data_IF_378655774295
#
_entry.id   IF_378655774295
#
_cell.length_a   1.000
_cell.length_b   1.000
_cell.length_c   1.000
_cell.angle_alpha   90.00
_cell.angle_beta   90.00
_cell.angle_gamma   90.00
#
_symmetry.space_group_name_H-M   'P 1'
#
loop_
_entity.id
_entity.type
_entity.pdbx_description
1 polymer ?
#
# COMPACT_ATOMS: atom_id res chain seq x y z
N UNK A 1 -2.99 33.85 21.09
CA UNK A 1 -4.16 34.20 19.97
C UNK A 1 -3.40 33.36 18.94
N UNK A 2 -4.19 32.28 19.24
CA UNK A 2 -3.59 30.86 18.11
C UNK A 2 -4.33 29.87 17.87
N UNK A 3 -5.78 30.14 18.34
CA UNK A 3 -6.81 29.15 17.74
C UNK A 3 -7.90 29.75 17.04
N UNK A 4 -8.11 30.85 15.62
CA UNK A 4 -8.54 31.17 14.91
C UNK A 4 -8.21 31.04 13.65
N UNK A 5 -7.45 30.53 13.23
CA UNK A 5 -6.89 30.50 11.54
C UNK A 5 -6.99 28.88 11.24
N UNK A 6 -6.99 28.01 12.36
CA UNK A 6 -6.85 26.47 11.98
C UNK A 6 -8.68 26.31 11.65
N UNK A 7 -9.59 26.25 12.07
CA UNK A 7 -11.21 26.32 11.56
C UNK A 7 -11.54 26.40 10.48
N UNK A 8 -11.07 27.86 10.08
CA UNK A 8 -11.37 28.43 9.07
C UNK A 8 -11.19 27.76 7.73
N UNK A 9 -10.41 26.98 7.98
CA UNK A 9 -9.85 26.47 6.25
C UNK A 9 -10.69 25.04 5.55
N UNK A 10 -10.99 24.56 6.89
CA UNK A 10 -11.37 23.10 7.20
C UNK A 10 -13.36 23.21 6.30
N UNK A 11 -13.53 24.29 6.84
CA UNK A 11 -15.19 24.22 6.92
C UNK A 11 -15.24 25.05 5.03
N UNK A 12 -14.47 25.98 4.81
CA UNK A 12 -14.39 26.28 3.42
C UNK A 12 -13.79 25.05 2.56
N UNK A 13 -13.07 24.17 2.57
CA UNK A 13 -12.44 23.21 1.91
C UNK A 13 -13.88 22.26 1.90
N UNK A 14 -14.42 21.92 2.87
CA UNK A 14 -15.71 21.23 2.78
C UNK A 14 -16.92 21.94 2.50
N UNK A 15 -17.13 22.72 2.00
CA UNK A 15 -18.24 23.63 1.39
C UNK A 15 -17.70 23.58 -0.09
N UNK A 16 -16.99 23.78 -0.34
CA UNK A 16 -16.64 23.67 -2.29
C UNK A 16 -17.00 22.21 -2.32
N UNK A 17 -16.63 21.28 -1.78
CA UNK A 17 -16.95 19.79 -1.99
C UNK A 17 -18.50 19.66 -2.03
N UNK A 18 -19.25 20.50 -1.18
CA UNK A 18 -20.62 20.31 -1.15
C UNK A 18 -21.59 21.23 -2.14
N UNK A 19 -20.52 22.07 -2.70
CA UNK A 19 -21.06 22.80 -4.39
C UNK A 19 -21.39 22.26 -5.71
N UNK A 20 -20.04 21.45 -5.82
CA UNK A 20 -19.74 20.39 -7.04
C UNK A 20 -20.49 19.14 -6.73
N UNK A 21 -21.51 19.22 -5.94
CA UNK A 21 -22.36 17.70 -5.61
C UNK A 21 -23.87 18.28 -5.98
N UNK A 22 -23.99 19.32 -6.62
CA UNK A 22 -25.24 19.73 -6.58
C UNK A 22 -25.65 20.16 -8.52
N UNK A 23 -24.50 20.24 -8.78
CA UNK A 23 -24.65 20.92 -10.34
C UNK A 23 -24.82 19.58 -11.11
N UNK A 24 -24.60 18.07 -10.59
CA UNK A 24 -24.60 17.03 -11.27
C UNK A 24 -25.61 16.15 -11.29
N UNK A 25 -26.97 16.72 -10.64
CA UNK A 25 -27.93 16.30 -10.61
C UNK A 25 -29.21 16.86 -11.72
N UNK A 26 -28.36 17.76 -12.48
CA UNK A 26 -29.69 18.82 -13.49
C UNK A 26 -28.72 18.34 -14.58
N UNK A 27 -29.26 17.52 -15.76
CA UNK A 27 -28.43 18.22 -16.87
C UNK A 27 -28.10 16.55 -17.93
N UNK A 28 -29.31 16.28 -18.18
CA UNK A 28 -29.51 15.14 -19.10
C UNK A 28 -29.48 15.30 -20.51
N UNK A 29 -28.65 15.42 -21.66
CA UNK A 29 -28.88 15.07 -22.78
C UNK A 29 -27.82 14.39 -23.87
N UNK A 30 -28.06 13.32 -24.06
CA UNK A 30 -27.04 12.67 -25.31
C UNK A 30 -26.55 13.15 -26.54
N UNK A 31 -25.47 12.71 -26.77
CA UNK A 31 -24.63 13.22 -28.22
C UNK A 31 -23.89 11.77 -28.47
N UNK A 32 -24.62 11.01 -29.48
CA UNK A 32 -23.89 10.21 -29.92
C UNK A 32 -22.78 10.98 -31.42
N UNK A 33 -21.64 10.30 -31.14
CA UNK A 33 -20.14 11.05 -32.33
C UNK A 33 -19.79 9.93 -32.53
N UNK A 34 -20.48 9.48 -33.83
CA UNK A 34 -19.52 8.50 -35.10
C UNK A 34 -18.23 8.21 -35.03
N UNK A 35 -17.61 7.35 -35.42
CA UNK A 35 -16.18 7.57 -35.51
C UNK A 35 -14.91 8.05 -36.57
N UNK A 36 -13.77 8.88 -36.33
CA UNK A 36 -12.96 8.88 -36.97
C UNK A 36 -11.84 8.21 -36.14
N UNK A 37 -11.24 7.45 -37.19
CA UNK A 37 -9.67 6.17 -37.08
C UNK A 37 -9.05 7.37 -36.35
N UNK A 38 -8.26 6.71 -35.49
CA UNK A 38 -6.80 6.88 -35.46
C UNK A 38 -5.44 6.09 -35.27
N UNK A 39 -4.67 5.58 -36.40
CA UNK A 39 -3.54 5.00 -36.42
C UNK A 39 -2.53 5.83 -35.15
N UNK A 40 -2.46 4.52 -34.43
CA UNK A 40 -1.10 4.83 -33.45
C UNK A 40 -0.03 3.64 -33.95
N UNK A 41 0.78 4.36 -34.31
CA UNK A 41 2.13 3.16 -34.61
C UNK A 41 2.76 3.25 -33.06
N UNK A 42 3.28 1.67 -33.14
CA UNK A 42 3.22 0.95 -31.67
C UNK A 42 4.78 2.21 -31.09
N UNK A 43 4.93 1.49 -29.80
CA UNK A 43 6.41 2.26 -28.95
C UNK A 43 6.20 3.45 -28.63
N UNK A 44 5.70 4.28 -28.22
CA UNK A 44 5.77 5.11 -26.87
C UNK A 44 5.96 4.85 -25.92
N UNK A 45 7.18 4.26 -25.84
CA UNK A 45 7.93 4.70 -24.24
C UNK A 45 8.02 5.80 -23.65
N UNK A 46 7.18 6.39 -22.58
CA UNK A 46 6.67 7.34 -21.86
C UNK A 46 8.30 7.65 -21.53
N UNK A 47 9.08 8.91 -22.43
CA UNK A 47 10.32 9.32 -21.57
C UNK A 47 10.01 9.65 -20.62
N UNK A 48 10.26 8.87 -19.02
CA UNK A 48 10.37 9.09 -17.52
C UNK A 48 10.56 10.22 -17.69
N UNK A 49 9.76 10.84 -16.78
CA UNK A 49 9.63 12.34 -16.26
C UNK A 49 11.11 12.66 -15.77
N UNK A 50 12.43 13.72 -16.27
CA UNK A 50 13.61 13.44 -16.12
C UNK A 50 13.76 13.67 -14.44
N UNK A 51 14.52 13.03 -14.52
CA UNK A 51 14.89 12.98 -12.57
C UNK A 51 16.18 12.42 -12.47
N UNK A 52 17.55 13.07 -12.20
CA UNK A 52 18.95 12.95 -11.87
C UNK A 52 19.12 12.41 -10.61
N UNK A 53 18.21 11.66 -10.16
CA UNK A 53 18.58 10.94 -8.46
C UNK A 53 19.35 9.43 -9.11
N UNK A 54 19.76 9.10 -7.54
CA UNK A 54 20.69 7.81 -7.77
C UNK A 54 19.74 6.79 -8.27
N UNK A 55 19.65 5.76 -9.21
CA UNK A 55 18.91 4.60 -9.29
C UNK A 55 18.37 4.11 -7.90
N UNK A 56 16.80 3.68 -8.06
CA UNK A 56 16.27 2.95 -6.35
C UNK A 56 15.98 1.81 -6.77
N UNK A 57 16.37 0.32 -6.16
CA UNK A 57 15.99 -0.66 -6.14
C UNK A 57 15.19 -1.36 -5.26
N UNK A 58 13.87 -0.98 -5.69
CA UNK A 58 12.79 -1.54 -4.95
C UNK A 58 12.40 -3.38 -4.79
N UNK A 59 12.58 -4.18 -3.80
CA UNK A 59 12.17 -5.63 -3.48
C UNK A 59 10.85 -5.48 -3.08
N UNK A 60 9.56 -6.29 -3.64
CA UNK A 60 8.66 -6.70 -2.84
C UNK A 60 8.67 -8.07 -2.35
N UNK A 61 8.55 -8.33 -1.27
CA UNK A 61 8.94 -9.95 -0.64
C UNK A 61 7.90 -10.67 -0.98
N UNK A 62 7.25 -11.19 -1.68
CA UNK A 62 5.94 -11.79 -2.33
C UNK A 62 5.99 -12.96 -1.65
N UNK A 63 4.80 -13.77 -1.29
CA UNK A 63 4.99 -15.65 -0.94
C UNK A 63 3.84 -15.87 -1.39
N UNK A 64 3.72 -17.37 -1.16
CA UNK A 64 2.40 -18.28 -1.04
C UNK A 64 1.17 -17.22 -0.58
N UNK A 65 -0.29 -17.05 -1.32
CA UNK A 65 -1.12 -17.20 -0.35
C UNK A 65 -1.18 -15.43 -0.32
N UNK A 66 0.29 -14.74 -0.40
CA UNK A 66 -0.22 -13.24 -0.59
C UNK A 66 -1.43 -12.82 -1.30
N UNK A 67 -1.87 -11.61 -0.75
CA UNK A 67 -3.23 -10.92 -1.13
C UNK A 67 -2.56 -10.30 -2.54
N UNK A 68 -2.65 -10.08 -3.57
CA UNK A 68 -2.15 -9.67 -4.70
C UNK A 68 -2.15 -8.40 -4.64
N UNK A 69 -3.55 -7.60 -3.92
CA UNK A 69 -3.18 -5.81 -4.55
C UNK A 69 -2.36 -5.32 -3.10
N UNK A 70 -2.33 -5.82 -2.20
CA UNK A 70 -0.97 -5.50 -1.60
C UNK A 70 0.53 -4.85 -2.02
N UNK A 71 0.70 -5.78 -2.96
CA UNK A 71 1.90 -5.25 -3.76
C UNK A 71 1.49 -4.70 -5.13
N UNK A 72 0.87 -5.05 -5.99
CA UNK A 72 0.26 -4.45 -6.95
C UNK A 72 -0.33 -3.00 -6.95
N UNK A 73 -1.14 -2.60 -5.84
CA UNK A 73 -1.27 -1.39 -5.78
C UNK A 73 0.01 -0.61 -5.57
N UNK A 74 0.62 -0.81 -4.59
CA UNK A 74 2.20 0.56 -4.80
C UNK A 74 2.87 -0.01 -5.90
N UNK A 75 2.94 -1.21 -6.27
CA UNK A 75 3.77 -1.23 -7.74
C UNK A 75 3.89 -0.70 -8.99
N UNK A 76 2.24 -0.22 -9.27
CA UNK A 76 1.45 0.26 -9.90
C UNK A 76 2.40 1.89 -9.87
N UNK A 77 2.19 2.28 -9.14
CA UNK A 77 2.77 3.76 -8.67
C UNK A 77 4.39 3.29 -8.22
N UNK A 78 4.84 2.94 -7.86
CA UNK A 78 6.36 2.75 -7.60
C UNK A 78 7.24 2.72 -9.21
N UNK A 79 6.82 1.81 -10.11
CA UNK A 79 7.07 1.10 -10.83
C UNK A 79 7.35 2.50 -11.95
N UNK A 80 6.53 3.78 -11.64
CA UNK A 80 6.19 5.00 -12.47
C UNK A 80 6.92 5.81 -12.34
N UNK A 81 7.86 6.16 -10.74
CA UNK A 81 8.41 6.64 -10.36
C UNK A 81 10.02 7.26 -10.95
N UNK A 82 10.38 8.35 -11.36
CA UNK A 82 11.60 8.16 -12.06
C UNK A 82 13.02 7.14 -11.55
N UNK A 83 13.67 6.68 -12.58
CA UNK A 83 14.93 5.94 -12.15
C UNK A 83 14.93 5.12 -10.98
N UNK A 84 13.92 4.10 -10.99
CA UNK A 84 13.06 3.39 -10.36
C UNK A 84 13.44 1.61 -10.80
N UNK A 85 14.17 1.02 -10.22
CA UNK A 85 13.35 -0.51 -10.59
C UNK A 85 13.02 -1.10 -9.86
N UNK A 86 11.68 -2.09 -9.99
CA UNK A 86 10.73 -2.62 -8.80
C UNK A 86 11.31 -4.39 -9.49
N UNK A 87 11.61 -5.13 -8.36
CA UNK A 87 11.82 -6.23 -8.09
C UNK A 87 10.72 -7.04 -7.02
N UNK A 88 10.84 -7.96 -7.64
CA UNK A 88 10.20 -9.36 -7.11
C UNK A 88 10.59 -10.52 -6.38
N UNK A 89 10.85 -10.86 -4.81
CA UNK A 89 11.38 -11.82 -4.66
C UNK A 89 10.51 -12.81 -3.62
N UNK A 90 10.57 -13.96 -3.22
CA UNK A 90 9.90 -14.69 -2.68
C UNK A 90 10.88 -15.91 -2.15
N UNK A 91 10.49 -16.70 -0.73
CA UNK A 91 11.12 -17.51 -0.03
C UNK A 91 11.60 -18.44 -1.34
N UNK A 92 11.43 -19.09 -2.10
CA UNK A 92 11.64 -19.85 -2.73
C UNK A 92 11.88 -19.60 -4.05
N UNK A 93 11.69 -18.29 -4.72
CA UNK A 93 12.19 -17.99 -6.01
C UNK A 93 10.67 -18.46 -6.76
N UNK A 94 11.12 -18.13 -8.18
CA UNK A 94 10.36 -19.39 -9.33
C UNK A 94 9.12 -18.55 -9.15
N UNK A 95 8.18 -18.93 -9.89
CA UNK A 95 6.20 -18.74 -9.94
C UNK A 95 6.09 -18.89 -8.38
N UNK A 96 4.95 -17.81 -7.93
CA UNK A 96 4.38 -17.70 -6.82
C UNK A 96 2.88 -17.63 -6.73
N UNK A 97 2.31 -18.76 -6.41
CA UNK A 97 0.59 -18.78 -6.51
C UNK A 97 0.06 -17.91 -5.20
N UNK A 98 -1.00 -17.16 -5.21
CA UNK A 98 -1.23 -16.30 -4.31
C UNK A 98 -2.49 -16.51 -4.02
N UNK A 99 -3.49 -15.88 -3.30
CA UNK A 99 -5.23 -15.99 -2.92
C UNK A 99 -5.71 -15.52 -3.56
N UNK A 100 -6.48 -16.94 -4.29
CA UNK A 100 -7.49 -17.15 -5.06
C UNK A 100 -6.75 -17.61 -6.51
N UNK A 101 -5.67 -18.19 -6.14
CA UNK A 101 -4.86 -18.96 -7.32
C UNK A 101 -4.12 -17.93 -8.23
N UNK A 102 -4.16 -16.91 -8.41
CA UNK A 102 -3.28 -16.15 -9.27
C UNK A 102 -1.96 -16.65 -9.35
N UNK A 103 -1.12 -16.72 -10.29
CA UNK A 103 0.46 -16.76 -10.21
C UNK A 103 1.10 -15.58 -10.80
N UNK A 104 2.12 -15.51 -9.69
CA UNK A 104 2.65 -14.25 -10.58
C UNK A 104 4.28 -14.95 -10.42
N UNK A 105 4.86 -14.18 -11.17
CA UNK A 105 6.24 -14.43 -11.56
C UNK A 105 7.04 -14.57 -12.57
N UNK A 106 8.34 -15.27 -12.45
CA UNK A 106 9.10 -15.77 -12.16
C UNK A 106 9.72 -14.87 -10.74
N UNK A 107 10.07 -15.09 -9.81
CA UNK A 107 10.74 -14.34 -8.63
C UNK A 107 11.71 -14.32 -8.72
N UNK A 108 13.02 -14.00 -8.05
CA UNK A 108 14.01 -14.30 -7.20
C UNK A 108 13.84 -14.71 -5.98
N UNK A 109 15.20 -15.69 -5.53
CA UNK A 109 14.76 -16.32 -4.60
C UNK A 109 15.58 -15.13 -3.51
N UNK A 110 14.62 -14.82 -2.03
CA UNK A 110 14.74 -14.04 -0.82
C UNK A 110 16.11 -14.37 -0.34
N UNK A 111 16.73 -15.50 -0.39
CA UNK A 111 18.46 -15.65 -0.04
C UNK A 111 19.21 -14.98 -0.69
N UNK A 112 18.96 -15.22 -1.81
CA UNK A 112 20.02 -14.71 -3.01
C UNK A 112 20.14 -13.16 -2.90
N UNK A 113 18.79 -12.34 -2.33
CA UNK A 113 19.30 -11.11 -2.97
C UNK A 113 20.13 -10.34 -2.11
N UNK A 114 20.88 -9.57 -2.02
CA UNK A 114 21.92 -8.96 -1.04
C UNK A 114 21.41 -8.19 -0.29
N UNK A 115 21.55 -7.21 -1.22
CA UNK A 115 20.98 -5.57 -1.01
C UNK A 115 19.67 -5.04 -1.91
N UNK A 116 18.92 -4.28 -1.30
CA UNK A 116 17.61 -3.33 -1.73
C UNK A 116 17.68 -2.19 -1.20
N UNK A 117 17.58 -0.99 -1.86
CA UNK A 117 17.13 0.49 -1.48
C UNK A 117 15.86 0.65 -0.50
N UNK A 118 15.26 -0.21 -0.77
CA UNK A 118 13.63 -0.07 -0.61
C UNK A 118 13.33 -1.86 0.02
N UNK A 119 12.48 -2.72 0.92
CA UNK A 119 11.84 -3.20 0.61
C UNK A 119 10.84 -3.38 1.64
N UNK A 120 9.48 -3.63 0.85
CA UNK A 120 7.80 -4.04 1.03
C UNK A 120 7.62 -5.39 1.22
N UNK A 121 7.14 -5.64 2.79
CA UNK A 121 6.27 -6.65 2.90
C UNK A 121 5.03 -6.46 2.57
N UNK A 122 4.51 -7.59 1.71
CA UNK A 122 2.76 -6.89 1.48
C UNK A 122 2.32 -8.09 2.44
N UNK A 123 0.72 -8.02 2.77
CA UNK A 123 0.30 -9.01 3.77
C UNK A 123 -0.35 -10.14 3.05
N UNK A 124 -1.34 -11.05 4.01
CA UNK A 124 -2.04 -12.10 3.33
C UNK A 124 -2.81 -12.39 5.04
N UNK A 125 -3.95 -13.40 4.57
CA UNK A 125 -4.34 -14.16 6.12
C UNK A 125 -3.49 -15.17 6.07
N UNK A 126 -2.81 -15.61 5.40
CA UNK A 126 -1.73 -16.75 5.77
C UNK A 126 -0.46 -16.17 5.63
N UNK A 127 0.51 -15.81 6.62
CA UNK A 127 1.54 -15.62 6.83
C UNK A 127 2.75 -16.90 7.10
N UNK A 128 2.72 -17.92 6.51
CA UNK A 128 3.13 -19.11 7.00
C UNK A 128 4.40 -19.62 6.54
N UNK A 129 4.29 -19.11 5.08
CA UNK A 129 5.41 -19.23 4.56
C UNK A 129 6.54 -18.18 4.47
N UNK A 130 6.28 -16.72 5.06
CA UNK A 130 7.05 -16.28 5.76
C UNK A 130 7.56 -16.15 7.39
N UNK A 131 6.67 -16.76 8.22
CA UNK A 131 7.03 -16.80 8.97
C UNK A 131 8.12 -17.93 9.69
N UNK A 132 8.39 -18.63 8.92
CA UNK A 132 9.82 -18.96 9.19
C UNK A 132 10.77 -18.48 9.87
N UNK A 133 11.77 -19.47 10.66
CA UNK A 133 12.81 -18.72 10.96
C UNK A 133 13.73 -18.23 9.84
N UNK A 134 14.30 -19.38 9.17
CA UNK A 134 15.26 -18.94 7.89
C UNK A 134 14.39 -17.51 7.32
N UNK A 135 13.34 -17.67 7.02
CA UNK A 135 12.30 -16.50 6.13
C UNK A 135 12.64 -15.27 6.80
N UNK A 136 12.52 -15.16 8.33
CA UNK A 136 12.04 -13.75 8.99
C UNK A 136 14.06 -13.73 8.85
N UNK A 137 14.45 -14.30 9.03
CA UNK A 137 16.39 -13.81 8.76
C UNK A 137 16.55 -13.02 7.33
N UNK A 138 16.03 -13.45 6.75
CA UNK A 138 15.99 -13.47 5.06
C UNK A 138 15.62 -11.83 4.84
N UNK A 139 14.60 -11.40 5.27
CA UNK A 139 13.56 -10.14 5.34
C UNK A 139 14.14 -9.43 6.70
N UNK A 140 14.81 -9.86 8.01
CA UNK A 140 15.61 -9.11 9.08
C UNK A 140 17.12 -8.38 7.82
N UNK A 141 17.50 -9.32 7.42
CA UNK A 141 18.71 -8.88 7.07
C UNK A 141 18.87 -8.05 5.63
N UNK A 142 17.92 -7.87 4.80
CA UNK A 142 17.80 -6.81 3.87
C UNK A 142 17.28 -5.81 4.32
N UNK A 143 16.02 -6.25 5.56
CA UNK A 143 15.37 -4.77 6.63
C UNK A 143 16.59 -3.73 6.81
N UNK A 144 17.71 -4.55 7.16
CA UNK A 144 18.97 -4.00 7.96
C UNK A 144 19.55 -2.92 6.86
N UNK A 145 19.85 -3.87 5.72
CA UNK A 145 20.45 -3.07 4.75
C UNK A 145 19.66 -1.61 3.95
N UNK A 146 18.02 -1.72 4.03
CA UNK A 146 17.84 -0.87 3.28
C UNK A 146 17.54 0.52 3.93
N UNK A 147 17.62 1.41 3.07
CA UNK A 147 17.20 3.14 3.36
C UNK A 147 15.85 3.34 3.72
N UNK A 148 14.71 1.87 3.41
CA UNK A 148 13.44 1.94 3.54
C UNK A 148 12.90 0.48 4.03
N UNK A 149 12.13 0.46 4.82
CA UNK A 149 11.64 -0.87 5.28
C UNK A 149 10.45 -0.70 5.75
N UNK A 150 9.45 -1.59 4.53
CA UNK A 150 8.07 -1.54 4.32
C UNK A 150 7.21 -2.01 4.59
N UNK A 151 5.64 -1.60 4.39
CA UNK A 151 5.04 -2.62 4.34
C UNK A 151 3.20 -2.30 3.97
N UNK A 152 2.67 -3.65 3.65
CA UNK A 152 1.20 -2.67 3.86
C UNK A 152 0.40 -4.38 4.52
N UNK A 153 -0.47 -3.71 5.02
CA UNK A 153 -2.09 -4.75 5.20
C UNK A 153 -1.27 -5.96 7.19
N UNK A 154 -1.25 -6.71 6.92
CA UNK A 154 -0.44 -7.52 8.13
C UNK A 154 0.89 -7.78 7.71
N UNK A 155 1.71 -7.32 6.39
CA UNK A 155 2.75 -7.39 5.94
C UNK A 155 3.76 -7.07 7.56
N UNK A 156 3.11 -5.98 8.01
CA UNK A 156 3.51 -5.03 8.83
C UNK A 156 3.76 -6.42 10.14
N UNK A 157 3.22 -7.30 10.22
CA UNK A 157 3.25 -8.53 11.13
C UNK A 157 4.53 -9.06 11.03
N UNK A 158 4.93 -9.85 10.05
CA UNK A 158 6.44 -10.30 9.61
C UNK A 158 7.54 -9.31 9.79
N UNK A 159 6.96 -7.93 9.92
CA UNK A 159 8.73 -6.96 10.19
C UNK A 159 8.24 -7.11 11.30
N UNK A 160 7.75 -6.94 12.19
CA UNK A 160 7.39 -7.40 13.48
C UNK A 160 8.18 -8.06 14.26
N UNK A 161 7.65 -9.61 13.52
CA UNK A 161 8.03 -10.66 13.49
C UNK A 161 9.39 -10.91 13.79
N UNK A 162 10.10 -10.35 12.45
CA UNK A 162 11.52 -10.47 12.23
C UNK A 162 12.32 -9.44 13.45
N UNK A 163 11.93 -8.39 14.18
CA UNK A 163 12.95 -7.90 15.14
C UNK A 163 12.99 -6.43 14.60
N UNK A 164 12.53 -5.90 13.18
CA UNK A 164 13.01 -4.81 13.04
C UNK A 164 11.95 -3.37 13.45
N UNK A 165 10.79 -3.57 13.62
CA UNK A 165 9.46 -2.84 14.60
C UNK A 165 10.04 -3.00 15.84
N UNK A 166 10.58 -3.41 16.69
CA UNK A 166 10.22 -2.95 17.81
C UNK A 166 10.78 -1.97 18.44
N UNK A 167 9.76 -1.19 19.07
CA UNK A 167 9.66 0.22 19.92
C UNK A 167 9.04 0.97 18.26
N UNK A 168 8.71 0.68 17.41
CA UNK A 168 8.67 1.54 16.11
C UNK A 168 6.82 1.58 15.67
N UNK A 169 6.05 2.13 15.19
CA UNK A 169 5.21 2.52 14.74
C UNK A 169 4.91 2.36 13.67
N UNK A 170 3.76 1.57 13.43
CA UNK A 170 3.26 0.73 12.18
C UNK A 170 2.15 0.36 11.99
N UNK A 171 1.46 0.97 10.67
CA UNK A 171 -0.15 0.44 10.12
C UNK A 171 0.03 -0.81 9.99
N UNK A 172 -1.48 -1.54 10.04
CA UNK A 172 -1.46 -2.75 9.49
C UNK A 172 -2.82 -2.52 9.48
N UNK A 173 -3.31 -3.94 8.89
CA UNK A 173 -4.98 -4.36 8.47
C UNK A 173 -5.21 -4.51 9.89
N UNK A 174 -6.71 -3.45 10.03
CA UNK A 174 -7.85 -2.91 11.24
C UNK A 174 -7.42 -4.03 12.01
N UNK A 175 -8.26 -5.35 11.46
CA UNK A 175 -8.32 -6.97 11.94
C UNK A 175 -7.00 -7.09 13.00
N UNK A 176 -6.08 -7.13 12.52
CA UNK A 176 -4.89 -7.51 13.05
C UNK A 176 -4.04 -6.66 13.82
N UNK A 177 -4.28 -4.98 13.88
CA UNK A 177 -3.38 -3.89 14.20
C UNK A 177 -3.03 -4.43 15.56
N UNK A 178 -3.46 -4.53 16.80
CA UNK A 178 -2.99 -5.20 17.92
C UNK A 178 -2.04 -6.29 18.07
N UNK A 179 -2.34 -7.35 17.16
CA UNK A 179 -1.18 -7.84 17.12
C UNK A 179 0.57 -8.02 17.16
N UNK A 180 0.48 -6.58 15.99
CA UNK A 180 2.03 -6.20 16.14
C UNK A 180 2.39 -5.54 18.08
N UNK A 181 1.90 -5.55 18.88
CA UNK A 181 2.24 -5.42 20.21
C UNK A 181 3.13 -6.85 21.00
N UNK A 182 2.67 -7.78 20.46
CA UNK A 182 3.13 -9.03 20.73
C UNK A 182 4.51 -9.09 20.42
N UNK A 183 5.04 -8.51 18.90
CA UNK A 183 6.31 -8.27 18.73
C UNK A 183 7.13 -7.01 18.94
N UNK A 184 6.26 -5.95 19.87
CA UNK A 184 7.32 -4.79 20.07
C UNK A 184 6.82 -3.65 19.46
N UNK A 185 5.91 -3.40 18.45
CA UNK A 185 5.77 -2.63 17.80
C UNK A 185 4.66 -2.20 18.50
N UNK A 186 4.76 -0.26 18.15
CA UNK A 186 3.74 0.05 18.62
C UNK A 186 2.52 0.58 17.29
N UNK A 187 1.29 0.38 17.59
CA UNK A 187 0.20 -0.35 16.16
C UNK A 187 -0.44 1.33 16.14
N UNK A 188 -0.69 1.73 15.06
CA UNK A 188 -0.86 2.97 14.74
C UNK A 188 -2.28 2.54 13.76
N UNK A 189 -3.40 3.51 13.83
CA UNK A 189 -5.05 3.07 13.18
C UNK A 189 -4.29 4.20 11.79
N UNK A 190 -3.77 4.70 11.73
CA UNK A 190 -3.37 6.00 10.44
C UNK A 190 -3.92 4.96 9.47
N UNK A 191 -3.83 5.46 8.27
CA UNK A 191 -3.79 5.07 7.07
C UNK A 191 -2.61 4.43 6.56
N UNK A 192 -1.59 5.48 6.46
CA UNK A 192 -0.23 5.47 6.16
C UNK A 192 0.40 5.72 7.45
N UNK A 193 1.49 5.64 7.73
CA UNK A 193 2.41 5.80 9.28
C UNK A 193 3.89 5.45 8.78
N UNK A 194 4.16 6.94 8.97
CA UNK A 194 6.05 6.84 8.99
C UNK A 194 6.44 7.13 10.11
N UNK A 195 7.17 6.47 10.36
CA UNK A 195 8.60 6.30 11.40
C UNK A 195 10.07 6.24 11.11
N UNK A 196 10.57 7.67 10.83
CA UNK A 196 12.16 7.57 10.35
C UNK A 196 11.91 6.89 9.06
N UNK A 197 12.83 6.02 8.97
CA UNK A 197 12.94 4.96 8.04
C UNK A 197 11.63 3.66 7.67
N UNK A 198 10.64 3.70 8.28
CA UNK A 198 9.65 2.57 8.62
C UNK A 198 8.59 3.41 7.62
N UNK A 199 8.01 2.86 6.83
CA UNK A 199 6.48 3.15 6.24
C UNK A 199 5.87 1.99 5.91
N UNK A 200 4.28 2.01 6.08
CA UNK A 200 3.91 1.03 6.33
C UNK A 200 2.32 1.56 6.01
N UNK A 201 1.28 1.12 4.82
CA UNK A 201 -0.36 1.15 4.89
C UNK A 201 -0.94 0.18 5.27
N UNK A 202 -1.80 0.41 5.71
CA UNK A 202 -3.18 -0.12 6.64
C UNK A 202 -3.61 -1.22 5.86
N UNK A 203 -4.57 -1.66 5.56
CA UNK A 203 -5.39 -2.93 4.95
C UNK A 203 -5.33 -2.79 3.20
N UNK A 204 -4.71 -3.60 3.13
CA UNK A 204 -5.47 -3.44 1.03
C UNK A 204 -4.91 -2.65 0.43
N UNK A 205 -6.07 -1.69 0.16
CA UNK A 205 -5.92 -0.59 -0.87
C UNK A 205 -5.31 0.57 -0.37
N UNK A 206 -4.79 0.54 1.10
CA UNK A 206 -3.84 1.41 1.42
C UNK A 206 -2.57 1.49 0.81
N UNK A 207 -1.92 0.26 0.32
CA UNK A 207 -0.67 0.00 -0.75
C UNK A 207 -0.97 1.26 -1.60
N UNK A 208 -1.97 1.64 -2.42
CA UNK A 208 -2.05 2.90 -3.32
C UNK A 208 -1.32 3.79 -2.84
N UNK A 209 -2.34 4.60 -1.55
CA UNK A 209 -1.87 5.73 -1.01
C UNK A 209 -0.16 5.52 -0.42
N UNK A 210 0.03 5.14 -0.03
CA UNK A 210 1.22 4.33 0.81
C UNK A 210 2.38 4.72 -0.53
N UNK A 211 2.37 4.08 -1.47
CA UNK A 211 2.42 4.03 -2.78
C UNK A 211 3.27 5.45 -3.10
N UNK A 212 1.90 6.63 -3.20
CA UNK A 212 2.01 8.29 -3.31
C UNK A 212 2.61 8.54 -2.29
N UNK A 213 2.56 8.46 -1.18
CA UNK A 213 3.34 8.68 -0.14
C UNK A 213 4.97 7.97 0.21
N UNK A 214 5.10 7.19 -0.62
CA UNK A 214 7.11 6.76 -0.87
C UNK A 214 7.46 7.42 -2.22
N UNK A 215 6.48 7.72 -2.76
CA UNK A 215 6.97 8.49 -4.20
C UNK A 215 7.51 9.76 -3.92
N UNK A 216 6.12 10.40 -2.91
CA UNK A 216 7.03 11.52 -2.61
C UNK A 216 8.09 11.91 -1.68
N UNK A 217 8.75 11.01 -0.51
CA UNK A 217 9.40 10.37 0.09
C UNK A 217 10.97 11.09 -0.97
N UNK A 218 10.86 9.54 -2.08
CA UNK A 218 11.85 9.48 -2.58
C UNK A 218 12.35 9.88 -3.40
N UNK A 219 11.32 11.10 -4.66
CA UNK A 219 11.28 11.85 -5.62
C UNK A 219 10.69 13.19 -5.94
N UNK A 220 10.15 13.56 -4.29
CA UNK A 220 9.20 14.57 -4.14
C UNK A 220 7.64 14.52 -4.30
N UNK A 221 7.12 16.05 -4.02
CA UNK A 221 5.44 15.90 -4.32
C UNK A 221 5.19 16.00 -5.54
N UNK A 222 6.40 16.55 -6.34
CA UNK A 222 5.79 16.70 -8.23
C UNK A 222 5.95 15.74 -8.85
N UNK A 223 6.67 14.52 -8.52
CA UNK A 223 7.26 13.46 -8.91
C UNK A 223 5.76 12.59 -8.74
N UNK A 224 5.03 12.33 -7.37
CA UNK A 224 4.29 11.43 -7.07
C UNK A 224 3.00 12.21 -7.57
N UNK A 225 2.72 13.44 -7.82
CA UNK A 225 1.67 13.97 -8.33
C UNK A 225 1.43 13.37 -9.40
N UNK A 226 2.42 13.80 -10.52
CA UNK A 226 2.55 13.28 -12.12
C UNK A 226 2.16 11.93 -11.92
N UNK A 227 2.53 10.70 -11.19
CA UNK A 227 2.32 9.57 -11.35
C UNK A 227 0.95 9.37 -10.60
N UNK A 228 0.04 10.41 -9.70
CA UNK A 228 -1.41 10.09 -9.63
C UNK A 228 -2.07 10.81 -10.53
N UNK A 229 -1.49 11.75 -11.15
CA UNK A 229 -2.28 12.02 -12.50
C UNK A 229 -2.38 11.22 -13.78
N UNK A 230 -1.15 10.52 -13.61
CA UNK A 230 -0.66 9.70 -14.99
C UNK A 230 -1.38 8.13 -14.76
N UNK A 231 -2.10 7.84 -13.41
CA UNK A 231 -2.73 6.65 -13.33
C UNK A 231 -4.34 6.77 -13.01
N UNK A 232 -4.35 8.06 -13.04
CA UNK A 232 -5.80 9.19 -12.71
C UNK A 232 -6.16 8.12 -11.36
N UNK A 233 -5.44 8.45 -10.39
CA UNK A 233 -5.82 8.49 -8.98
C UNK A 233 -6.86 9.29 -8.49
N UNK A 234 -7.75 9.20 -9.02
CA UNK A 234 -9.37 10.06 -7.93
C UNK A 234 -10.14 9.02 -7.37
N UNK A 235 -9.85 8.31 -6.49
CA UNK A 235 -10.54 7.85 -5.96
C UNK A 235 -12.04 7.97 -5.50
N UNK A 236 -13.42 7.27 -6.09
CA UNK A 236 -14.66 7.57 -6.14
C UNK A 236 -15.37 6.64 -4.85
N UNK A 237 -14.95 5.88 -3.83
CA UNK A 237 -15.53 4.89 -3.17
C UNK A 237 -17.42 4.83 -3.08
N UNK A 238 -18.21 4.34 -3.49
CA UNK A 238 -19.60 4.72 -3.82
C UNK A 238 -20.47 3.93 -2.55
N UNK A 239 -19.45 4.02 -1.19
CA UNK A 239 -19.52 3.38 -0.21
C UNK A 239 -18.80 4.03 0.52
N UNK A 240 -19.20 4.48 2.46
CA UNK A 240 -18.50 4.73 3.27
C UNK A 240 -18.40 3.68 4.54
N UNK A 241 -17.96 3.04 4.20
CA UNK A 241 -17.66 1.65 4.81
C UNK A 241 -16.06 0.96 4.96
N UNK A 242 -15.25 1.36 4.76
CA UNK A 242 -14.00 1.32 4.46
C UNK A 242 -12.99 1.10 5.69
N UNK A 243 -13.57 1.84 6.80
CA UNK A 243 -12.83 2.12 7.75
C UNK A 243 -14.09 1.42 8.87
N UNK A 244 -13.79 0.41 10.13
CA UNK A 244 -14.78 -0.05 10.93
C UNK A 244 -15.20 0.90 11.89
N UNK A 245 -14.86 2.50 11.92
CA UNK A 245 -15.31 3.96 12.88
C UNK A 245 -16.31 4.30 12.02
N UNK A 246 -16.39 4.08 11.01
CA UNK A 246 -17.28 5.08 9.87
C UNK A 246 -18.49 4.20 8.98
N UNK A 247 -18.13 2.55 9.13
CA UNK A 247 -18.87 1.76 8.45
C UNK A 247 -20.30 1.83 9.62
N UNK A 248 -21.43 1.55 8.87
CA UNK A 248 -22.86 1.61 9.49
C UNK A 248 -22.34 -0.20 10.41
N UNK A 249 -23.27 -0.04 11.62
CA UNK A 249 -22.90 -0.67 13.14
C UNK A 249 -24.04 -2.23 12.04
N UNK A 250 -24.79 -2.33 11.37
CA UNK A 250 -25.67 -3.69 10.93
C UNK A 250 -24.26 -4.18 10.16
N UNK A 251 -23.42 -3.47 9.05
CA UNK A 251 -22.18 -4.15 8.36
C UNK A 251 -21.00 -4.07 9.15
N UNK A 252 -20.58 -3.68 9.87
CA UNK A 252 -19.53 -3.78 10.80
C UNK A 252 -19.65 -4.79 12.05
N UNK A 253 -20.77 -4.90 12.24
CA UNK A 253 -20.94 -6.34 13.42
C UNK A 253 -20.98 -7.57 12.47
N UNK A 254 -21.75 -7.63 11.75
CA UNK A 254 -21.51 -8.50 10.55
C UNK A 254 -19.89 -9.31 10.44
N UNK A 255 -19.14 -7.89 9.91
CA UNK A 255 -17.50 -8.12 9.38
C UNK A 255 -16.93 -8.60 10.78
N UNK A 256 -17.42 -7.85 12.22
CA UNK A 256 -17.13 -8.97 13.06
C UNK A 256 -16.91 -10.05 13.50
N UNK A 257 -18.60 -11.02 13.31
CA UNK A 257 -19.14 -12.22 13.02
C UNK A 257 -17.69 -12.84 12.70
N UNK A 258 -17.72 -12.53 11.11
CA UNK A 258 -17.03 -13.02 9.89
C UNK A 258 -15.48 -13.60 10.47
N UNK A 259 -14.53 -12.68 11.09
CA UNK A 259 -13.64 -12.26 11.72
C UNK A 259 -13.28 -12.60 12.93
N UNK A 260 -13.49 -13.63 14.01
CA UNK A 260 -13.31 -13.20 15.09
C UNK A 260 -12.12 -12.53 15.91
N UNK A 261 -12.15 -11.54 17.02
CA UNK A 261 -10.96 -11.19 17.40
C UNK A 261 -10.88 -9.87 17.03
N UNK A 262 -11.28 -9.84 15.50
CA UNK A 262 -11.18 -8.30 14.73
C UNK A 262 -12.04 -7.04 15.17
N UNK A 263 -12.39 -7.26 16.03
CA UNK A 263 -12.79 -5.82 16.84
C UNK A 263 -12.20 -5.03 17.56
N UNK A 264 -11.19 -5.88 18.62
CA UNK A 264 -10.27 -5.59 19.41
C UNK A 264 -8.65 -5.48 18.40
N UNK A 265 -8.93 -5.58 17.44
CA UNK A 265 -7.57 -5.38 16.46
C UNK A 265 -6.44 -6.98 17.11
N UNK A 266 -7.23 -8.12 16.78
CA UNK A 266 -6.63 -9.20 18.00
C UNK A 266 -7.12 -10.40 16.57
N UNK A 267 -7.52 -9.99 15.66
CA UNK A 267 -7.27 -11.12 14.82
C UNK A 267 -6.28 -12.09 14.35
N UNK A 268 -6.12 -13.30 14.71
CA UNK A 268 -5.00 -14.17 14.66
C UNK A 268 -4.44 -14.47 12.49
N UNK A 269 -3.52 -14.04 12.73
CA UNK A 269 -3.18 -15.05 11.16
C UNK A 269 -2.89 -16.48 10.84
N UNK A 270 -2.85 -17.12 9.69
CA UNK A 270 -2.93 -18.38 9.71
C UNK A 270 -0.81 -18.55 10.04
N UNK A 271 -0.58 -19.26 10.43
CA UNK A 271 1.09 -19.18 10.87
C UNK A 271 1.38 -20.56 10.57
#
# INVERSE_FOLDING_TARGET
MSGFFDEMTREELSRDGRLRRQAMLMGGAALAATAAGSLLPGGARAAAVGGTGKPIDFLFAIYPNGTLLDFAGPNEILSRIPNTRVRFASPAGGPVTLEKGIVFGPTEKLADVTKVDVICVPGALDLSAMMKPETLEHVRRLSEAAQYVTSVCTGSIILAASGVLKGKRSACHWAFLNVLKEYGAIPDAARVVKDGRFMSGGGVTAGIDFGMAIAAELRGAEAAQQVQLLVQYDPQPPFHAGNPADAPSKVRDAVYKMLPGSKDGLMRPIL
#
